data_IF_683976204180
#
_entry.id   IF_683976204180
#
_cell.length_a   1.000
_cell.length_b   1.000
_cell.length_c   1.000
_cell.angle_alpha   90.00
_cell.angle_beta   90.00
_cell.angle_gamma   90.00
#
_symmetry.space_group_name_H-M   'P 1'
#
loop_
_entity.id
_entity.type
_entity.pdbx_description
1 polymer ?
#
# COMPACT_ATOMS: atom_id res chain seq x y z
N UNK A 1 -2.35 20.93 -34.86
CA UNK A 1 -2.91 22.04 -33.34
C UNK A 1 -3.68 21.26 -32.72
N UNK A 2 -3.11 20.15 -31.55
CA UNK A 2 -3.66 19.49 -30.80
C UNK A 2 -2.78 19.87 -29.61
N UNK A 3 -4.15 19.58 -28.54
CA UNK A 3 -3.49 20.07 -27.05
C UNK A 3 -2.98 19.49 -26.30
N UNK A 4 -2.07 20.80 -25.60
CA UNK A 4 -0.78 20.09 -24.68
C UNK A 4 -1.21 20.73 -23.20
N UNK A 5 -1.82 19.47 -22.63
CA UNK A 5 -3.05 19.70 -21.73
C UNK A 5 -2.27 18.72 -20.64
N UNK A 6 -1.56 17.73 -20.70
CA UNK A 6 -1.19 16.89 -20.10
C UNK A 6 0.15 16.68 -19.61
N UNK A 7 0.93 17.47 -18.94
CA UNK A 7 2.38 17.78 -19.30
C UNK A 7 2.58 17.64 -17.06
N UNK A 8 1.71 17.58 -16.54
CA UNK A 8 2.36 17.59 -14.67
C UNK A 8 2.43 15.96 -14.12
N UNK A 9 3.68 15.65 -13.72
CA UNK A 9 3.88 14.28 -13.57
C UNK A 9 3.45 14.21 -12.17
N UNK A 10 2.97 15.64 -11.38
CA UNK A 10 2.00 15.61 -10.38
C UNK A 10 0.97 14.95 -10.29
N UNK A 11 -0.12 15.37 -11.09
CA UNK A 11 -1.34 15.08 -11.54
C UNK A 11 -1.45 13.25 -11.85
N UNK A 12 -0.37 12.32 -12.55
CA UNK A 12 -0.31 11.21 -12.11
C UNK A 12 -0.30 10.24 -10.74
N UNK A 13 0.77 11.03 -10.11
CA UNK A 13 0.96 10.79 -8.66
C UNK A 13 -0.25 10.72 -8.01
N UNK A 14 -1.41 12.26 -8.04
CA UNK A 14 -2.55 12.66 -7.38
C UNK A 14 -3.34 11.57 -8.30
N UNK A 15 -3.14 11.16 -9.13
CA UNK A 15 -4.18 9.97 -9.84
C UNK A 15 -4.04 8.67 -8.96
N UNK A 16 -3.04 8.28 -9.32
CA UNK A 16 -2.25 6.96 -8.54
C UNK A 16 -3.18 7.03 -6.96
N UNK A 17 -2.19 8.06 -6.13
CA UNK A 17 -2.61 8.13 -4.91
C UNK A 17 -4.14 8.26 -4.45
N UNK A 18 -5.16 9.10 -5.28
CA UNK A 18 -6.34 8.98 -5.18
C UNK A 18 -7.05 7.83 -5.65
N UNK A 19 -6.48 7.00 -6.47
CA UNK A 19 -7.21 5.51 -6.53
C UNK A 19 -6.77 4.73 -5.77
N UNK A 20 -5.09 4.93 -5.09
CA UNK A 20 -4.94 4.19 -3.83
C UNK A 20 -5.55 4.69 -2.62
N UNK A 21 -5.88 5.66 -2.18
CA UNK A 21 -6.70 6.46 -1.45
C UNK A 21 -8.20 6.08 -1.50
N UNK A 22 -9.17 5.71 -2.70
CA UNK A 22 -10.11 5.28 -2.80
C UNK A 22 -9.99 3.34 -2.87
N UNK A 23 -9.06 3.39 -2.72
CA UNK A 23 -8.77 1.07 -2.62
C UNK A 23 -9.03 1.64 -1.10
N UNK A 24 -7.89 2.11 0.12
CA UNK A 24 -7.72 2.29 1.12
C UNK A 24 -9.38 2.68 1.74
N UNK A 25 -9.80 3.76 1.35
CA UNK A 25 -11.36 4.13 1.95
C UNK A 25 -12.68 3.09 1.40
N UNK A 26 -12.17 2.12 0.91
CA UNK A 26 -13.48 1.26 0.96
C UNK A 26 -13.01 0.56 1.82
N UNK A 27 -12.12 -0.03 2.54
CA UNK A 27 -11.38 -1.26 3.52
C UNK A 27 -12.19 -0.10 5.15
N UNK A 28 -11.51 0.83 4.81
CA UNK A 28 -11.45 1.77 6.26
C UNK A 28 -13.12 1.56 6.32
N UNK A 29 -13.79 1.45 5.63
CA UNK A 29 -15.33 1.14 5.84
C UNK A 29 -15.62 -0.01 6.95
N UNK A 30 -15.02 -1.62 5.94
CA UNK A 30 -14.91 -2.74 7.39
C UNK A 30 -14.65 -2.41 8.85
N UNK A 31 -13.46 -2.59 8.82
CA UNK A 31 -12.62 -1.56 9.93
C UNK A 31 -13.15 -0.76 11.09
N UNK A 32 -13.92 0.40 10.17
CA UNK A 32 -15.18 0.92 11.17
C UNK A 32 -16.23 0.42 11.84
N UNK A 33 -16.76 -0.67 10.65
CA UNK A 33 -17.93 -1.15 11.12
C UNK A 33 -17.73 -2.38 12.37
N UNK A 34 -16.69 -2.45 12.22
CA UNK A 34 -15.56 -3.62 13.29
C UNK A 34 -15.11 -2.93 14.45
N UNK A 35 -15.00 -1.41 14.60
CA UNK A 35 -14.78 -1.11 15.51
C UNK A 35 -16.12 -0.23 16.31
N UNK A 36 -16.90 -0.08 15.69
CA UNK A 36 -18.25 0.32 15.76
C UNK A 36 -18.92 -0.76 16.98
N UNK A 37 -18.91 -2.03 16.06
CA UNK A 37 -19.16 -3.53 17.11
C UNK A 37 -18.75 -3.99 17.81
N UNK A 38 -17.50 -3.47 18.15
CA UNK A 38 -15.84 -3.50 19.42
C UNK A 38 -16.85 -2.38 20.51
N UNK A 39 -16.81 -1.57 20.00
CA UNK A 39 -16.96 -0.03 20.95
C UNK A 39 -18.39 -0.54 21.82
N UNK A 40 -19.35 -0.98 21.25
CA UNK A 40 -20.59 -1.30 22.04
C UNK A 40 -20.38 -2.52 23.20
N UNK A 41 -19.10 -3.52 22.99
CA UNK A 41 -18.88 -4.51 23.53
C UNK A 41 -18.63 -4.05 24.94
N UNK A 42 -18.90 -4.30 26.05
CA UNK A 42 -17.98 -3.68 27.62
C UNK A 42 -16.63 -4.13 27.26
N UNK A 43 -16.03 -2.94 27.87
CA UNK A 43 -14.31 -2.39 27.67
C UNK A 43 -13.72 -3.49 28.70
N UNK A 44 -13.22 -4.67 27.45
CA UNK A 44 -12.12 -6.06 27.80
C UNK A 44 -10.84 -5.27 27.80
N UNK A 45 -9.67 -5.45 28.11
CA UNK A 45 -8.48 -5.10 27.62
C UNK A 45 -8.26 -5.61 26.33
N UNK A 46 -8.91 -6.92 26.07
CA UNK A 46 -8.56 -7.52 24.96
C UNK A 46 -8.96 -6.68 23.46
N UNK A 47 -10.20 -6.21 24.03
CA UNK A 47 -10.77 -4.96 22.93
C UNK A 47 -9.93 -3.71 22.79
N UNK A 48 -9.05 -3.30 23.73
CA UNK A 48 -8.20 -1.99 23.41
C UNK A 48 -6.87 -2.70 22.64
N UNK A 49 -6.36 -3.37 22.94
CA UNK A 49 -5.11 -4.53 21.93
C UNK A 49 -5.49 -4.28 20.88
N UNK A 50 -7.02 -5.09 20.78
CA UNK A 50 -7.34 -5.35 19.12
C UNK A 50 -7.79 -4.10 18.17
N UNK A 51 -8.45 -3.40 19.04
CA UNK A 51 -8.43 -1.62 18.15
C UNK A 51 -6.97 -1.11 18.14
N UNK A 52 -6.23 -1.30 18.51
CA UNK A 52 -4.58 -0.60 18.38
C UNK A 52 -3.99 -1.17 17.24
N UNK A 53 -4.31 -2.70 17.47
CA UNK A 53 -3.85 -3.22 16.41
C UNK A 53 -4.20 -3.32 14.79
N UNK A 54 -5.61 -3.29 14.80
CA UNK A 54 -6.49 -3.00 13.30
C UNK A 54 -5.76 -1.48 12.81
N UNK A 55 -5.39 -0.19 14.28
CA UNK A 55 -5.03 0.96 13.73
C UNK A 55 -3.71 1.16 13.05
N UNK A 56 -2.69 0.17 13.88
CA UNK A 56 -1.34 -0.24 13.53
C UNK A 56 -1.32 -0.64 11.97
N UNK A 57 -2.39 -2.12 11.87
CA UNK A 57 -1.84 -2.72 11.00
C UNK A 57 -2.75 -1.76 9.15
N UNK A 58 -3.57 -0.92 9.14
CA UNK A 58 -4.02 -0.30 8.33
C UNK A 58 -3.46 1.20 8.19
N UNK A 59 -2.48 1.38 8.84
CA UNK A 59 -1.18 2.47 9.19
C UNK A 59 0.11 1.96 8.04
N UNK A 60 0.30 0.97 8.63
CA UNK A 60 1.32 0.05 7.70
C UNK A 60 0.98 -0.31 6.26
N UNK A 61 0.01 -1.06 5.85
CA UNK A 61 -0.63 -0.64 4.45
C UNK A 61 -0.61 0.33 3.81
N UNK A 62 -0.53 1.33 3.88
CA UNK A 62 -0.72 3.36 3.71
C UNK A 62 0.60 3.28 3.30
N UNK A 63 1.63 3.43 4.27
CA UNK A 63 3.03 3.99 4.52
C UNK A 63 3.58 3.14 3.73
N UNK A 64 3.63 1.72 3.50
CA UNK A 64 4.80 0.97 2.44
C UNK A 64 4.43 1.67 1.38
N UNK A 65 3.32 1.59 0.49
CA UNK A 65 3.65 2.10 -0.99
C UNK A 65 4.40 3.54 -0.87
N UNK A 66 3.57 4.04 0.17
CA UNK A 66 4.62 5.58 0.66
C UNK A 66 5.87 5.78 0.10
N UNK A 67 6.64 4.61 1.27
CA UNK A 67 7.72 4.84 1.41
C UNK A 67 8.65 4.36 -0.36
N UNK A 68 7.82 3.08 -0.95
CA UNK A 68 8.36 2.62 -2.14
C UNK A 68 8.12 3.95 -3.70
N UNK A 69 7.62 4.58 -3.54
CA UNK A 69 7.37 5.33 -3.86
C UNK A 69 8.17 6.97 -3.72
N UNK A 70 8.65 6.78 -2.81
CA UNK A 70 9.89 8.29 -2.19
C UNK A 70 10.83 7.52 -2.77
N UNK A 71 10.80 6.27 -2.56
CA UNK A 71 12.50 5.42 -2.98
C UNK A 71 12.60 5.57 -4.66
N UNK A 72 11.55 5.12 -4.83
CA UNK A 72 11.50 5.39 -6.68
C UNK A 72 11.49 6.93 -7.23
N UNK A 73 11.04 7.58 -6.83
CA UNK A 73 11.73 9.02 -6.80
C UNK A 73 12.88 9.30 -6.56
N UNK A 74 13.92 8.65 -5.48
CA UNK A 74 15.21 9.49 -5.17
C UNK A 74 15.97 8.46 -5.60
N UNK A 75 15.77 6.93 -6.00
CA UNK A 75 17.02 6.08 -6.44
C UNK A 75 16.12 4.62 -7.30
N UNK A 76 15.61 4.99 -8.52
CA UNK A 76 14.75 4.06 -9.58
C UNK A 76 15.43 3.06 -9.67
N UNK A 77 17.01 3.21 -9.45
CA UNK A 77 18.19 1.66 -10.05
C UNK A 77 18.75 1.18 -9.07
N UNK A 78 17.76 1.22 -7.94
CA UNK A 78 18.20 0.22 -6.84
C UNK A 78 17.15 -1.24 -7.33
N UNK A 79 17.76 -2.45 -6.85
CA UNK A 79 16.83 -3.56 -6.69
C UNK A 79 15.97 -3.58 -5.15
N UNK A 80 14.42 -4.04 -5.27
CA UNK A 80 13.89 -4.76 -6.33
C UNK A 80 12.84 -4.12 -7.60
N UNK A 81 13.46 -2.87 -8.30
CA UNK A 81 12.65 -2.28 -8.92
C UNK A 81 12.99 -2.92 -10.58
N UNK A 82 11.44 -3.27 -11.41
CA UNK A 82 11.65 -3.48 -12.73
C UNK A 82 13.07 -2.98 -13.56
N UNK A 83 12.64 -2.07 -13.24
CA UNK A 83 13.72 -0.54 -13.55
C UNK A 83 15.51 -1.38 -13.89
N UNK A 84 15.51 -1.56 -12.58
CA UNK A 84 16.79 -2.28 -12.40
C UNK A 84 17.56 -3.41 -13.36
N UNK A 85 16.48 -4.14 -13.82
CA UNK A 85 16.88 -5.42 -14.69
C UNK A 85 17.44 -4.44 -16.08
N UNK A 86 16.82 -3.91 -16.54
CA UNK A 86 17.69 -2.71 -17.72
C UNK A 86 18.75 -2.07 -17.70
N UNK A 87 19.63 -2.72 -18.45
CA UNK A 87 20.76 -2.10 -18.58
C UNK A 87 20.98 -0.90 -18.58
N UNK A 88 20.82 -0.15 -19.31
CA UNK A 88 20.46 1.51 -19.63
C UNK A 88 19.69 2.04 -18.78
N UNK A 89 19.61 1.82 -17.47
CA UNK A 89 18.53 2.24 -16.24
C UNK A 89 18.52 4.10 -16.09
N UNK A 90 20.11 4.57 -15.75
CA UNK A 90 20.46 5.93 -16.51
C UNK A 90 20.18 6.78 -17.34
N UNK A 91 19.96 5.90 -18.39
CA UNK A 91 19.72 6.90 -20.01
C UNK A 91 18.07 6.71 -19.89
N UNK A 92 17.61 5.90 -19.67
CA UNK A 92 16.42 6.25 -19.91
C UNK A 92 15.63 6.99 -18.70
N UNK A 93 16.36 6.94 -17.61
CA UNK A 93 15.38 8.46 -17.19
C UNK A 93 15.71 9.45 -17.23
N UNK A 94 16.88 9.85 -17.75
CA UNK A 94 17.50 11.11 -18.23
C UNK A 94 16.58 11.27 -19.39
N UNK A 95 16.10 10.55 -20.42
CA UNK A 95 15.24 10.44 -21.63
C UNK A 95 13.75 11.00 -21.08
N UNK A 96 13.27 10.44 -20.29
CA UNK A 96 12.04 10.31 -19.65
C UNK A 96 11.61 11.46 -18.94
N UNK A 97 12.91 12.73 -18.20
CA UNK A 97 12.90 13.39 -17.76
C UNK A 97 12.98 15.17 -19.03
N UNK A 98 13.61 14.19 -20.03
CA UNK A 98 13.66 15.45 -21.15
C UNK A 98 13.24 15.65 -21.99
N UNK A 99 12.33 14.35 -22.39
CA UNK A 99 11.77 14.92 -23.46
C UNK A 99 9.86 14.39 -23.59
N UNK A 100 9.72 14.00 -21.76
CA UNK A 100 8.34 14.23 -21.85
C UNK A 100 7.43 12.86 -23.02
N UNK A 101 6.06 13.10 -22.65
CA UNK A 101 5.61 11.63 -22.70
C UNK A 101 4.83 11.40 -24.39
N UNK A 102 6.02 12.08 -25.00
CA UNK A 102 5.51 12.26 -26.87
C UNK A 102 6.36 11.01 -27.43
N UNK A 103 7.34 10.06 -26.59
CA UNK A 103 8.02 9.03 -26.98
C UNK A 103 7.07 7.38 -26.48
N UNK A 104 7.54 6.59 -27.23
CA UNK A 104 7.03 5.58 -27.12
C UNK A 104 7.86 5.23 -25.43
N UNK A 105 9.28 5.53 -25.19
CA UNK A 105 10.13 4.96 -24.14
C UNK A 105 9.28 5.49 -23.35
N UNK A 106 8.86 6.65 -22.64
CA UNK A 106 7.95 7.48 -21.63
C UNK A 106 7.36 6.39 -20.86
N UNK A 107 6.06 5.79 -22.08
CA UNK A 107 4.95 5.34 -22.26
C UNK A 107 5.37 3.87 -21.22
N UNK A 108 6.30 3.48 -21.74
CA UNK A 108 6.87 1.89 -21.04
C UNK A 108 7.10 2.03 -19.28
N UNK A 109 7.96 3.13 -19.43
CA UNK A 109 8.13 3.98 -18.07
C UNK A 109 7.30 3.75 -17.19
N UNK A 110 5.76 4.62 -17.68
CA UNK A 110 5.02 4.87 -16.61
C UNK A 110 3.87 3.32 -16.43
N UNK A 111 4.25 2.29 -17.29
CA UNK A 111 3.09 1.15 -17.37
C UNK A 111 4.17 0.44 -16.39
N UNK A 112 5.31 0.40 -16.14
CA UNK A 112 6.26 -0.05 -15.76
C UNK A 112 5.89 0.35 -14.29
N UNK A 113 5.74 1.50 -13.71
CA UNK A 113 5.70 2.05 -12.56
C UNK A 113 4.32 1.97 -11.88
N UNK A 114 3.39 2.10 -12.53
CA UNK A 114 1.67 1.57 -12.86
C UNK A 114 1.82 0.32 -12.04
N UNK A 115 2.51 -0.42 -13.02
CA UNK A 115 2.46 -1.95 -12.35
C UNK A 115 3.27 -2.57 -10.78
N UNK A 116 4.23 -2.02 -10.87
CA UNK A 116 5.04 -2.29 -9.86
C UNK A 116 4.44 -1.93 -8.34
N UNK A 117 3.68 -0.27 -8.46
CA UNK A 117 2.73 0.26 -7.46
C UNK A 117 1.61 -0.94 -7.37
N UNK A 118 0.80 -1.06 -8.11
CA UNK A 118 -0.07 -2.03 -8.37
C UNK A 118 0.23 -3.64 -7.43
N UNK A 119 0.77 -4.22 -8.08
CA UNK A 119 1.47 -5.31 -7.37
C UNK A 119 1.96 -4.99 -6.32
N UNK A 120 2.73 -4.09 -5.76
CA UNK A 120 3.21 -3.80 -4.44
C UNK A 120 2.17 -3.58 -3.57
N UNK A 121 1.03 -2.91 -4.04
CA UNK A 121 -0.28 -3.25 -3.06
C UNK A 121 -0.93 -4.36 -2.64
N UNK A 122 -1.32 -5.33 -4.03
CA UNK A 122 -1.54 -6.50 -4.13
C UNK A 122 -1.47 -7.45 -2.99
N UNK A 123 0.48 -7.41 -2.99
CA UNK A 123 1.02 -7.84 -1.71
C UNK A 123 0.95 -7.51 -0.65
N UNK A 124 0.92 -6.19 -0.02
CA UNK A 124 0.77 -5.89 1.12
C UNK A 124 -0.55 -6.15 1.52
N UNK A 125 -1.15 -6.47 0.54
CA UNK A 125 -3.07 -6.27 0.80
C UNK A 125 -3.40 -7.79 1.28
N UNK A 126 -2.95 -8.90 0.68
CA UNK A 126 -2.89 -10.13 0.88
C UNK A 126 -2.28 -10.60 2.17
N UNK A 127 -0.90 -10.08 2.23
CA UNK A 127 0.06 -10.61 3.07
C UNK A 127 -0.67 -9.73 4.94
N UNK A 128 -1.20 -8.83 4.91
CA UNK A 128 -1.87 -8.09 5.83
C UNK A 128 -3.31 -8.78 6.46
N UNK A 129 -3.96 -9.62 5.44
CA UNK A 129 -5.12 -10.97 5.76
C UNK A 129 -4.35 -11.83 6.50
N UNK A 130 -3.69 -12.43 5.81
CA UNK A 130 -2.76 -13.20 6.96
C UNK A 130 -2.37 -13.42 8.32
N UNK A 131 -1.81 -12.14 8.11
CA UNK A 131 -1.07 -11.22 9.51
C UNK A 131 -2.38 -11.13 10.61
N UNK A 132 -3.21 -10.37 10.04
CA UNK A 132 -4.03 -10.34 10.85
C UNK A 132 -5.12 -11.61 11.31
N UNK A 133 -5.37 -12.81 10.20
CA UNK A 133 -5.77 -13.88 10.72
C UNK A 133 -4.90 -14.56 11.95
N UNK A 134 -3.62 -15.03 11.45
CA UNK A 134 -2.61 -15.35 12.70
C UNK A 134 -3.04 -14.76 13.73
N UNK A 135 -3.23 -13.42 13.90
CA UNK A 135 -2.76 -12.51 15.24
C UNK A 135 -4.07 -12.56 16.17
N UNK A 136 -5.74 -12.64 15.32
CA UNK A 136 -6.10 -13.28 15.80
C UNK A 136 -6.93 -14.33 16.22
N UNK A 137 -6.25 -15.41 15.81
CA UNK A 137 -6.41 -16.75 15.62
C UNK A 137 -5.63 -16.64 17.24
N UNK A 138 -4.29 -17.04 17.11
CA UNK A 138 -3.45 -16.87 18.45
C UNK A 138 -4.01 -16.07 19.72
N UNK A 139 -4.45 -14.67 19.70
CA UNK A 139 -5.28 -14.42 20.82
C UNK A 139 -6.67 -15.15 21.48
N UNK A 140 -7.46 -15.57 20.26
CA UNK A 140 -8.23 -16.17 20.46
C UNK A 140 -7.53 -18.01 21.39
N UNK A 141 -6.60 -17.83 21.05
CA UNK A 141 -5.94 -19.62 21.53
C UNK A 141 -5.48 -19.51 22.73
N UNK A 142 -4.84 -18.64 22.96
CA UNK A 142 -4.46 -18.00 24.43
C UNK A 142 -5.40 -17.54 25.45
N UNK A 143 -6.72 -17.33 25.07
CA UNK A 143 -7.69 -16.73 25.81
C UNK A 143 -8.00 -18.11 26.53
N UNK A 144 -8.40 -18.53 24.91
CA UNK A 144 -9.06 -20.20 25.95
C UNK A 144 -8.30 -21.01 26.73
N UNK A 145 -7.06 -21.20 26.50
CA UNK A 145 -6.48 -21.69 26.74
C UNK A 145 -6.02 -21.33 28.41
N UNK A 146 -6.08 -19.81 28.85
CA UNK A 146 -6.19 -19.67 30.09
C UNK A 146 -7.51 -19.69 30.84
N UNK A 147 -8.60 -20.07 30.02
CA UNK A 147 -10.04 -20.06 30.65
C UNK A 147 -10.00 -21.69 31.34
N UNK A 148 -9.14 -22.41 30.32
CA UNK A 148 -9.38 -24.24 30.95
C UNK A 148 -8.17 -23.61 32.12
N UNK A 149 -7.26 -23.33 31.98
CA UNK A 149 -6.66 -23.50 33.06
C UNK A 149 -7.18 -22.62 34.63
N UNK A 150 -8.07 -21.92 34.61
CA UNK A 150 -8.40 -21.19 35.68
C UNK A 150 -9.41 -21.72 36.17
N UNK A 151 -9.99 -22.94 35.39
CA UNK A 151 -11.14 -24.12 36.09
C UNK A 151 -10.53 -25.33 36.97
#
# INVERSE_FOLDING_TARGET
>A
MAPSQFQDPSLWIFYSAAMFLNLCYGHHSMAKRLQDKLSKTKPSRAVKYMKFFLMLSETTVVLFPVIQLLLLTYSPCTPPFIMSIFPNCEEIMEYSQAKGWSDIKGWLSMVVHGFEVWMTVHMVYAGNIWLTYIVITGIVCILEYLRILER
#
